data_IF_676914684959
#
_entry.id   IF_676914684959
#
_cell.length_a   1.000
_cell.length_b   1.000
_cell.length_c   1.000
_cell.angle_alpha   90.00
_cell.angle_beta   90.00
_cell.angle_gamma   90.00
#
_symmetry.space_group_name_H-M   'P 1'
#
loop_
_entity.id
_entity.type
_entity.pdbx_description
1 polymer ?
#
# COMPACT_ATOMS: atom_id res chain seq x y z
N UNK A 1 -18.32 -23.70 6.78
CA UNK A 1 -17.17 -24.10 5.56
C UNK A 1 -17.96 -23.80 4.30
N UNK A 2 -19.06 -24.18 3.98
CA UNK A 2 -20.34 -23.66 3.01
C UNK A 2 -20.49 -22.63 2.38
N UNK A 3 -20.17 -21.43 3.11
CA UNK A 3 -20.30 -20.38 2.69
C UNK A 3 -19.36 -19.44 1.88
N UNK A 4 -17.91 -20.13 1.73
CA UNK A 4 -17.26 -19.68 0.49
C UNK A 4 -17.18 -21.09 -0.72
N UNK A 5 -17.80 -22.01 -0.49
CA UNK A 5 -18.19 -23.11 -1.16
C UNK A 5 -18.16 -22.42 -2.87
N UNK A 6 -17.60 -22.62 -3.51
CA UNK A 6 -17.71 -22.29 -5.04
C UNK A 6 -17.20 -20.74 -5.40
N UNK A 7 -16.73 -20.16 -4.37
CA UNK A 7 -15.92 -18.86 -4.57
C UNK A 7 -14.74 -19.35 -4.36
N UNK A 8 -13.98 -19.88 -3.64
CA UNK A 8 -12.86 -20.75 -3.79
C UNK A 8 -12.62 -21.70 -4.83
N UNK A 9 -13.66 -22.16 -5.75
CA UNK A 9 -13.69 -23.00 -6.85
C UNK A 9 -13.24 -22.13 -8.16
N UNK A 10 -14.09 -21.05 -8.26
CA UNK A 10 -14.17 -19.72 -9.06
C UNK A 10 -12.68 -19.42 -9.06
N UNK A 11 -12.18 -19.16 -7.98
CA UNK A 11 -10.91 -18.11 -8.04
C UNK A 11 -9.72 -18.64 -7.96
N UNK A 12 -9.79 -20.52 -7.78
CA UNK A 12 -8.89 -21.44 -8.19
C UNK A 12 -8.87 -21.58 -9.61
N UNK A 13 -9.72 -21.83 -10.29
CA UNK A 13 -9.99 -21.35 -12.06
C UNK A 13 -9.53 -20.49 -12.61
N UNK A 14 -9.58 -19.03 -11.66
CA UNK A 14 -8.92 -17.84 -12.16
C UNK A 14 -7.29 -17.98 -12.30
N UNK A 15 -6.74 -18.46 -11.36
CA UNK A 15 -5.35 -18.93 -10.54
C UNK A 15 -5.14 -19.08 -11.84
N UNK A 16 -5.49 -20.57 -12.61
CA UNK A 16 -5.09 -21.37 -13.33
C UNK A 16 -5.13 -20.95 -14.50
N UNK A 17 -6.21 -20.32 -15.16
CA UNK A 17 -6.09 -19.25 -16.76
C UNK A 17 -4.68 -18.22 -16.97
N UNK A 18 -4.71 -17.50 -15.62
CA UNK A 18 -4.04 -16.62 -15.02
C UNK A 18 -2.70 -16.94 -15.65
N UNK A 19 -2.47 -18.18 -14.71
CA UNK A 19 -1.17 -19.07 -15.20
C UNK A 19 -0.59 -19.38 -16.33
N UNK A 20 -1.65 -19.61 -16.98
CA UNK A 20 -1.88 -20.22 -18.96
C UNK A 20 -1.65 -19.02 -19.58
N UNK A 21 -2.40 -17.94 -19.30
CA UNK A 21 -1.99 -16.73 -20.21
C UNK A 21 -1.04 -16.20 -19.61
N UNK A 22 -0.02 -16.01 -18.65
CA UNK A 22 1.17 -16.30 -18.28
C UNK A 22 2.42 -16.85 -19.13
N UNK A 23 1.66 -17.80 -19.05
CA UNK A 23 3.08 -18.77 -19.91
C UNK A 23 2.73 -18.96 -21.38
N UNK A 24 1.57 -18.54 -21.81
CA UNK A 24 1.35 -18.22 -23.29
C UNK A 24 2.22 -17.24 -23.70
N UNK A 25 2.22 -15.85 -22.89
CA UNK A 25 2.70 -14.33 -23.27
C UNK A 25 3.82 -14.40 -23.42
N UNK A 26 4.61 -15.24 -22.56
CA UNK A 26 6.25 -15.39 -22.17
C UNK A 26 6.64 -16.41 -23.60
N UNK A 27 5.97 -17.81 -24.18
CA UNK A 27 6.00 -18.14 -25.46
C UNK A 27 5.76 -17.14 -26.39
N UNK A 28 4.67 -16.48 -26.72
CA UNK A 28 4.58 -14.93 -27.89
C UNK A 28 5.94 -14.31 -27.57
N UNK A 29 6.83 -14.06 -26.49
CA UNK A 29 7.94 -13.46 -26.03
C UNK A 29 9.34 -13.82 -26.59
N UNK A 30 9.44 -15.26 -26.62
CA UNK A 30 10.04 -16.33 -27.18
C UNK A 30 10.41 -16.35 -29.13
N UNK A 31 8.66 -16.57 -29.03
CA UNK A 31 8.65 -16.97 -30.53
C UNK A 31 7.25 -16.19 -31.14
N UNK A 32 7.29 -14.64 -31.68
CA UNK A 32 6.48 -14.43 -31.80
C UNK A 32 4.70 -14.88 -32.71
N UNK A 33 4.07 -15.33 -32.34
CA UNK A 33 3.02 -16.09 -33.13
C UNK A 33 1.68 -15.36 -32.98
N UNK A 34 1.28 -14.81 -34.42
CA UNK A 34 0.01 -14.67 -34.52
C UNK A 34 -1.09 -15.43 -34.25
N UNK A 35 -0.92 -16.45 -34.10
CA UNK A 35 -1.80 -17.17 -33.52
C UNK A 35 -2.02 -17.80 -32.25
N UNK A 36 -0.33 -17.57 -31.33
CA UNK A 36 -0.82 -17.47 -29.78
C UNK A 36 -1.20 -16.65 -29.45
N UNK A 37 -0.75 -14.77 -29.97
CA UNK A 37 -1.45 -13.47 -29.60
C UNK A 37 -3.04 -13.63 -29.81
N UNK A 38 -3.92 -14.19 -30.73
CA UNK A 38 -5.26 -14.04 -30.91
C UNK A 38 -5.61 -15.45 -29.62
N UNK A 39 -4.90 -16.54 -29.69
CA UNK A 39 -5.41 -17.18 -28.34
C UNK A 39 -5.36 -16.41 -26.98
N UNK A 40 -4.05 -15.84 -26.77
CA UNK A 40 -4.01 -14.45 -25.75
C UNK A 40 -5.42 -14.14 -25.22
N UNK A 41 -6.22 -13.51 -26.26
CA UNK A 41 -7.27 -12.07 -26.78
C UNK A 41 -8.05 -13.16 -26.63
N UNK A 42 -8.19 -14.46 -27.33
CA UNK A 42 -9.75 -14.57 -27.13
C UNK A 42 -10.20 -15.75 -25.77
N UNK A 43 -8.94 -15.51 -24.42
CA UNK A 43 -8.99 -16.14 -23.41
C UNK A 43 -9.31 -14.88 -22.37
N UNK A 44 -9.42 -13.80 -22.50
CA UNK A 44 -9.36 -12.51 -21.89
C UNK A 44 -10.91 -12.65 -20.98
N UNK A 45 -11.83 -12.38 -22.07
CA UNK A 45 -13.36 -12.74 -21.65
C UNK A 45 -13.96 -13.93 -20.31
N UNK A 46 -12.97 -14.94 -20.36
CA UNK A 46 -13.26 -16.03 -20.11
C UNK A 46 -13.07 -15.52 -18.29
N UNK A 47 -11.79 -15.36 -18.24
CA UNK A 47 -11.06 -14.35 -17.05
C UNK A 47 -11.88 -13.22 -16.37
N UNK A 48 -12.03 -12.47 -17.43
CA UNK A 48 -13.19 -11.24 -16.78
C UNK A 48 -15.03 -11.80 -16.28
N UNK A 49 -15.38 -13.31 -17.01
CA UNK A 49 -16.14 -14.38 -16.60
C UNK A 49 -15.72 -14.45 -15.76
N UNK A 50 -14.72 -14.94 -14.76
CA UNK A 50 -14.76 -15.46 -14.18
C UNK A 50 -14.43 -14.73 -12.99
N UNK A 51 -14.08 -13.67 -12.38
CA UNK A 51 -14.22 -12.33 -12.35
C UNK A 51 -15.16 -11.82 -11.66
N UNK A 52 -16.26 -11.62 -12.67
CA UNK A 52 -17.53 -11.47 -12.71
C UNK A 52 -18.53 -12.61 -11.68
N UNK A 53 -18.19 -13.79 -11.83
CA UNK A 53 -18.59 -14.92 -10.97
C UNK A 53 -17.66 -14.71 -9.39
N UNK A 54 -16.74 -14.38 -8.88
CA UNK A 54 -16.21 -14.99 -8.13
C UNK A 54 -16.85 -13.15 -7.20
N UNK A 55 -17.40 -12.79 -7.67
CA UNK A 55 -17.79 -10.72 -7.61
C UNK A 55 -19.21 -10.97 -7.17
N UNK A 56 -19.89 -11.64 -7.74
CA UNK A 56 -21.46 -12.20 -7.50
C UNK A 56 -21.72 -12.70 -6.56
N UNK A 57 -20.81 -13.29 -6.60
CA UNK A 57 -20.74 -14.88 -5.43
C UNK A 57 -20.53 -14.16 -3.86
N UNK A 58 -19.81 -13.30 -4.14
CA UNK A 58 -18.98 -12.33 -2.93
C UNK A 58 -20.25 -11.41 -2.30
N UNK A 59 -20.91 -10.85 -3.34
CA UNK A 59 -21.86 -9.50 -2.80
C UNK A 59 -23.17 -10.67 -2.74
N UNK A 60 -23.39 -11.67 -2.84
CA UNK A 60 -24.38 -12.34 -2.68
C UNK A 60 -23.72 -13.37 -0.70
N UNK A 61 -23.13 -13.81 -0.91
CA UNK A 61 -22.77 -14.21 0.53
C UNK A 61 -22.66 -12.82 1.32
N UNK A 62 -22.43 -11.98 1.11
CA UNK A 62 -22.40 -10.31 1.93
C UNK A 62 -24.00 -10.59 2.29
N UNK A 63 -24.96 -10.53 1.55
CA UNK A 63 -25.97 -9.96 1.60
C UNK A 63 -26.84 -11.00 2.13
N UNK A 64 -26.60 -12.70 2.08
CA UNK A 64 -27.16 -13.34 3.14
C UNK A 64 -26.50 -14.02 4.10
N UNK A 65 -25.74 -12.88 4.73
CA UNK A 65 -25.19 -13.47 6.29
C UNK A 65 -25.39 -11.94 7.33
N UNK A 66 -26.64 -12.20 7.79
CA UNK A 66 -27.41 -10.87 8.58
C UNK A 66 -26.35 -10.67 10.21
N UNK A 67 -25.60 -11.57 10.28
CA UNK A 67 -24.88 -11.14 11.80
C UNK A 67 -23.46 -11.67 10.95
N UNK A 68 -22.46 -10.86 10.32
CA UNK A 68 -21.39 -11.41 9.66
C UNK A 68 -20.45 -10.43 10.65
N UNK A 69 -19.55 -11.21 11.19
CA UNK A 69 -18.18 -10.68 11.69
C UNK A 69 -17.53 -10.19 10.99
N UNK A 70 -16.72 -9.48 11.38
CA UNK A 70 -15.35 -8.48 11.05
C UNK A 70 -14.32 -9.49 10.18
N UNK A 71 -14.11 -10.53 10.52
CA UNK A 71 -12.85 -11.51 10.30
C UNK A 71 -13.67 -11.44 8.48
N UNK A 72 -15.03 -12.49 8.63
CA UNK A 72 -15.72 -12.86 7.72
C UNK A 72 -15.88 -11.39 6.41
N UNK A 73 -16.19 -10.80 6.52
CA UNK A 73 -16.83 -9.24 5.86
C UNK A 73 -14.93 -8.90 5.14
N UNK A 74 -14.20 -9.01 6.10
CA UNK A 74 -12.78 -8.49 5.39
C UNK A 74 -12.20 -9.79 4.61
N UNK A 75 -12.22 -10.82 4.63
CA UNK A 75 -12.45 -12.30 3.61
C UNK A 75 -13.08 -12.36 2.15
N UNK A 76 -14.68 -11.67 2.63
CA UNK A 76 -15.24 -11.53 1.19
C UNK A 76 -14.27 -10.18 0.08
N UNK A 77 -13.73 -9.29 1.29
CA UNK A 77 -13.21 -7.89 0.38
C UNK A 77 -11.86 -8.64 -0.14
N UNK A 78 -11.24 -9.32 0.57
CA UNK A 78 -9.90 -10.20 -0.02
C UNK A 78 -10.32 -10.79 -1.44
N UNK A 79 -11.32 -11.57 -1.30
CA UNK A 79 -11.47 -12.19 -2.33
C UNK A 79 -11.49 -11.28 -3.41
N UNK A 80 -12.45 -10.52 -3.60
CA UNK A 80 -12.71 -9.38 -4.19
C UNK A 80 -11.54 -9.02 -4.75
N UNK A 81 -10.34 -8.09 -4.04
CA UNK A 81 -9.39 -7.78 -4.52
C UNK A 81 -8.42 -8.74 -4.73
N UNK A 82 -8.10 -9.97 -4.83
CA UNK A 82 -7.55 -10.98 -5.28
C UNK A 82 -8.37 -11.21 -6.90
N UNK A 83 -9.63 -11.51 -7.06
CA UNK A 83 -10.15 -11.10 -8.55
C UNK A 83 -9.44 -10.04 -9.22
N UNK A 84 -9.42 -9.19 -9.04
CA UNK A 84 -9.34 -7.72 -9.66
C UNK A 84 -7.92 -7.78 -9.94
N UNK A 85 -7.15 -7.96 -8.76
CA UNK A 85 -5.74 -7.82 -9.38
C UNK A 85 -5.21 -9.03 -10.18
N UNK A 86 -5.94 -10.28 -10.23
CA UNK A 86 -5.64 -11.67 -11.15
C UNK A 86 -6.33 -11.20 -12.27
N UNK A 87 -6.99 -10.52 -12.97
CA UNK A 87 -7.64 -10.20 -13.79
C UNK A 87 -6.31 -9.17 -14.48
N UNK A 88 -6.18 -8.03 -13.86
CA UNK A 88 -5.52 -7.40 -14.09
C UNK A 88 -3.84 -7.54 -14.56
N UNK A 89 -3.41 -8.67 -13.95
CA UNK A 89 -2.48 -10.19 -14.31
C UNK A 89 -2.42 -10.91 -15.79
N UNK A 90 -3.88 -11.08 -16.10
CA UNK A 90 -4.30 -11.40 -17.26
C UNK A 90 -4.36 -9.98 -18.59
N UNK A 91 -4.77 -9.31 -18.28
CA UNK A 91 -4.55 -7.73 -19.30
C UNK A 91 -3.15 -7.59 -19.17
N UNK A 92 -2.24 -7.57 -18.30
CA UNK A 92 -0.87 -7.15 -18.42
C UNK A 92 -0.22 -8.08 -19.56
N UNK A 93 -0.35 -9.56 -19.30
CA UNK A 93 0.02 -10.57 -20.38
C UNK A 93 -0.97 -10.06 -21.92
N UNK A 94 -2.30 -9.62 -22.47
CA UNK A 94 -2.60 -9.16 -23.34
C UNK A 94 -2.08 -8.29 -24.10
N UNK A 95 -1.39 -7.12 -22.87
CA UNK A 95 -0.45 -6.01 -23.13
C UNK A 95 0.61 -6.17 -24.05
N UNK A 96 1.25 -7.05 -23.10
CA UNK A 96 2.54 -7.33 -23.70
C UNK A 96 2.41 -8.39 -25.23
N UNK A 97 1.32 -9.24 -25.41
CA UNK A 97 1.49 -10.02 -26.64
C UNK A 97 0.86 -8.76 -27.61
N UNK A 98 0.24 -7.57 -27.21
CA UNK A 98 -0.09 -6.64 -28.24
C UNK A 98 1.48 -5.72 -28.46
N UNK A 99 2.03 -5.52 -27.51
CA UNK A 99 3.51 -4.57 -27.89
C UNK A 99 4.41 -5.68 -28.49
N UNK A 100 4.46 -7.25 -28.71
CA UNK A 100 5.10 -8.01 -29.50
C UNK A 100 4.20 -8.32 -31.37
N UNK A 101 2.99 -7.99 -31.26
CA UNK A 101 2.52 -7.59 -32.43
C UNK A 101 2.83 -6.09 -33.08
N UNK A 102 3.16 -5.11 -32.22
CA UNK A 102 4.00 -4.17 -33.01
C UNK A 102 5.14 -3.94 -33.46
N UNK A 103 5.96 -4.83 -32.89
CA UNK A 103 7.12 -4.74 -33.14
C UNK A 103 7.93 -5.19 -34.45
N UNK A 104 8.73 -4.58 -35.02
CA UNK A 104 9.43 -4.77 -36.36
C UNK A 104 10.47 -5.90 -36.37
N UNK A 105 11.19 -6.17 -35.61
CA UNK A 105 12.10 -6.88 -35.11
C UNK A 105 12.07 -7.48 -33.91
N UNK A 106 11.06 -8.41 -33.39
CA UNK A 106 10.89 -8.90 -32.32
C UNK A 106 12.15 -9.72 -31.71
N UNK A 107 13.76 -9.86 -32.39
CA UNK A 107 14.75 -10.26 -31.67
C UNK A 107 15.19 -8.86 -30.96
N UNK A 108 14.89 -7.91 -30.93
CA UNK A 108 15.39 -7.20 -29.95
C UNK A 108 15.25 -7.14 -28.47
N UNK A 109 14.06 -8.00 -27.97
CA UNK A 109 13.79 -7.98 -26.78
C UNK A 109 14.34 -9.40 -26.25
N UNK A 110 15.20 -10.16 -27.42
CA UNK A 110 15.94 -11.55 -26.41
C UNK A 110 17.29 -11.03 -25.86
N UNK A 111 17.73 -9.41 -26.59
CA UNK A 111 18.88 -8.90 -25.36
C UNK A 111 19.03 -9.28 -24.45
N UNK A 112 17.54 -8.87 -23.50
CA UNK A 112 17.10 -8.64 -22.06
C UNK A 112 16.65 -9.97 -21.48
N UNK A 113 17.15 -10.11 -20.38
CA UNK A 113 16.77 -11.80 -19.40
C UNK A 113 15.12 -11.30 -18.89
N UNK A 114 14.21 -11.56 -19.58
CA UNK A 114 12.87 -11.54 -18.84
C UNK A 114 12.52 -12.98 -18.24
N UNK A 115 13.34 -14.18 -18.35
CA UNK A 115 12.88 -15.35 -17.76
C UNK A 115 13.05 -15.30 -16.55
N UNK A 116 13.55 -14.81 -15.58
CA UNK A 116 13.10 -14.43 -14.20
C UNK A 116 11.92 -13.98 -13.81
N UNK A 117 11.22 -12.96 -14.50
CA UNK A 117 10.11 -12.64 -14.25
C UNK A 117 9.25 -13.92 -14.45
N UNK A 118 8.66 -14.47 -15.19
CA UNK A 118 7.76 -15.62 -15.23
C UNK A 118 8.37 -16.24 -14.04
N UNK A 119 9.53 -16.84 -13.66
CA UNK A 119 9.54 -17.49 -12.60
C UNK A 119 8.72 -16.89 -11.23
N UNK A 120 9.05 -15.43 -11.32
CA UNK A 120 8.59 -15.25 -9.94
C UNK A 120 7.39 -14.80 -9.65
N UNK A 121 6.51 -14.33 -10.82
CA UNK A 121 5.51 -14.66 -11.15
C UNK A 121 4.86 -15.88 -10.97
N UNK A 122 4.99 -16.72 -11.93
CA UNK A 122 4.69 -17.97 -11.85
C UNK A 122 4.48 -18.46 -10.21
N UNK A 123 5.41 -18.64 -9.94
CA UNK A 123 5.63 -18.84 -8.46
C UNK A 123 4.78 -17.90 -7.17
N UNK A 124 4.47 -17.40 -7.74
CA UNK A 124 3.63 -16.13 -6.43
C UNK A 124 2.50 -16.34 -6.89
N UNK A 125 1.91 -16.79 -8.05
CA UNK A 125 0.39 -17.53 -8.58
C UNK A 125 0.36 -18.21 -7.96
N UNK A 126 0.92 -19.15 -7.65
CA UNK A 126 0.80 -20.57 -7.33
C UNK A 126 0.74 -20.66 -5.84
N UNK A 127 1.05 -19.92 -5.61
CA UNK A 127 1.22 -19.55 -3.36
C UNK A 127 -0.73 -19.15 -3.36
N UNK A 128 -1.37 -18.56 -4.18
CA UNK A 128 -2.64 -17.78 -4.02
C UNK A 128 -3.64 -18.77 -3.51
N UNK A 129 -3.90 -20.01 -4.35
CA UNK A 129 -4.85 -20.60 -3.63
C UNK A 129 -4.60 -20.93 -1.96
N UNK A 130 -3.89 -21.51 -1.58
CA UNK A 130 -3.05 -21.98 -0.16
C UNK A 130 -3.54 -20.85 0.59
N UNK A 131 -2.64 -19.71 0.14
CA UNK A 131 -2.64 -18.53 1.21
C UNK A 131 -4.23 -17.36 1.53
N UNK A 132 -5.12 -18.37 0.54
CA UNK A 132 -6.58 -17.84 0.93
C UNK A 132 -7.15 -18.92 1.97
N UNK A 133 -7.02 -20.06 1.31
CA UNK A 133 -7.58 -21.31 1.67
C UNK A 133 -7.57 -21.43 3.26
N UNK A 134 -6.30 -21.05 3.77
CA UNK A 134 -5.83 -21.49 5.11
C UNK A 134 -5.22 -19.71 5.78
N UNK A 135 -5.55 -18.84 5.26
CA UNK A 135 -5.27 -17.36 6.03
C UNK A 135 -4.18 -17.58 6.49
N UNK A 136 -2.98 -17.91 5.64
CA UNK A 136 -1.58 -17.99 6.08
C UNK A 136 -1.10 -16.73 5.74
N UNK A 137 -0.48 -16.17 6.77
CA UNK A 137 0.36 -14.71 6.59
C UNK A 137 1.91 -15.07 6.06
N UNK A 138 2.24 -16.35 6.58
CA UNK A 138 3.37 -16.56 5.66
C UNK A 138 3.31 -16.87 4.22
N UNK A 139 2.48 -17.66 3.96
CA UNK A 139 2.42 -17.28 1.93
C UNK A 139 2.03 -15.82 1.51
N UNK A 140 1.16 -15.50 2.17
CA UNK A 140 0.82 -14.13 2.28
C UNK A 140 1.84 -13.27 1.60
N UNK A 141 2.92 -12.80 2.29
CA UNK A 141 4.38 -12.08 3.00
C UNK A 141 4.90 -12.74 1.61
N UNK A 142 5.04 -14.04 1.14
CA UNK A 142 5.98 -14.54 0.09
C UNK A 142 5.26 -14.24 -1.56
N UNK A 143 3.86 -13.95 -1.67
CA UNK A 143 3.48 -13.34 -2.74
C UNK A 143 3.52 -12.06 -2.63
N UNK A 144 3.07 -10.85 -1.54
CA UNK A 144 4.01 -9.65 -1.51
C UNK A 144 5.14 -9.44 -1.92
N UNK A 145 6.86 -10.39 -1.63
CA UNK A 145 7.66 -10.45 -2.07
C UNK A 145 8.13 -10.19 -3.44
N UNK A 146 7.05 -10.84 -4.46
CA UNK A 146 7.59 -10.67 -5.90
C UNK A 146 7.65 -9.61 -6.20
N UNK A 147 7.01 -8.45 -5.66
CA UNK A 147 7.28 -7.19 -6.65
C UNK A 147 8.47 -6.40 -5.89
N UNK A 148 8.83 -6.77 -4.84
CA UNK A 148 10.59 -5.82 -4.51
C UNK A 148 11.51 -6.97 -5.45
N UNK A 149 11.30 -8.24 -5.85
CA UNK A 149 12.12 -9.17 -6.97
C UNK A 149 11.81 -8.20 -8.31
N UNK A 150 10.93 -8.06 -8.62
CA UNK A 150 10.37 -7.37 -10.10
C UNK A 150 11.01 -6.36 -10.41
N UNK A 151 10.76 -5.44 -9.07
CA UNK A 151 11.42 -3.80 -9.69
C UNK A 151 12.66 -4.06 -9.43
N UNK A 152 14.02 -4.87 -9.09
CA UNK A 152 15.25 -4.97 -9.12
C UNK A 152 15.30 -5.16 -10.47
N UNK A 153 14.65 -6.10 -10.70
CA UNK A 153 14.81 -6.84 -12.46
C UNK A 153 14.48 -5.40 -13.43
N UNK A 154 13.59 -4.98 -13.17
CA UNK A 154 12.90 -3.39 -13.63
C UNK A 154 13.83 -2.32 -13.93
N UNK A 155 14.12 -2.52 -12.89
CA UNK A 155 15.34 -0.88 -12.67
C UNK A 155 16.59 -1.06 -13.41
N UNK A 156 17.24 -2.45 -13.75
CA UNK A 156 18.45 -2.86 -14.27
C UNK A 156 17.79 -3.13 -15.57
N UNK A 157 16.42 -3.50 -16.18
CA UNK A 157 16.21 -3.76 -18.06
C UNK A 157 16.13 -2.25 -18.16
N UNK A 158 15.76 -1.26 -17.60
CA UNK A 158 15.33 -0.04 -17.91
C UNK A 158 16.37 0.79 -18.20
N UNK A 159 17.45 0.20 -17.25
CA UNK A 159 18.82 1.23 -17.42
C UNK A 159 19.47 0.86 -18.91
N UNK A 160 19.58 -0.26 -19.28
CA UNK A 160 20.03 -1.04 -20.20
C UNK A 160 19.04 -0.69 -21.57
N UNK A 161 17.64 -0.74 -21.52
CA UNK A 161 17.26 -0.30 -22.64
C UNK A 161 17.10 1.38 -23.23
N UNK A 162 17.40 2.40 -21.75
CA UNK A 162 17.81 3.76 -22.28
C UNK A 162 19.14 3.73 -22.34
N UNK A 163 20.07 3.17 -22.15
CA UNK A 163 20.98 3.29 -22.65
C UNK A 163 21.18 2.94 -24.73
N UNK A 164 20.94 1.91 -24.87
CA UNK A 164 20.11 1.26 -26.11
C UNK A 164 19.47 2.30 -26.97
N UNK A 165 18.40 2.66 -26.62
CA UNK A 165 17.67 4.05 -26.80
C UNK A 165 18.52 5.39 -27.62
N UNK A 166 19.94 6.04 -26.53
CA UNK A 166 20.52 6.71 -26.81
C UNK A 166 21.36 6.03 -27.96
N UNK A 167 21.58 5.34 -28.56
CA UNK A 167 22.59 5.12 -29.71
C UNK A 167 21.36 5.09 -31.08
N UNK A 168 20.25 5.42 -30.78
CA UNK A 168 19.84 6.11 -31.79
C UNK A 168 18.90 4.78 -32.73
N UNK A 169 19.51 3.26 -32.60
CA UNK A 169 18.91 2.34 -33.55
C UNK A 169 17.89 1.42 -32.46
N UNK A 170 16.82 0.85 -33.70
CA UNK A 170 15.45 0.00 -33.04
C UNK A 170 14.73 0.84 -32.37
N UNK A 171 14.58 2.12 -32.45
CA UNK A 171 13.87 3.22 -31.35
C UNK A 171 12.71 2.76 -30.54
N UNK A 172 11.74 1.94 -31.88
CA UNK A 172 10.30 1.83 -31.81
C UNK A 172 10.44 0.60 -31.27
N UNK A 173 11.41 -0.72 -31.41
CA UNK A 173 10.84 -2.16 -30.57
C UNK A 173 11.78 -1.88 -29.36
N UNK A 174 12.87 -1.05 -29.03
CA UNK A 174 13.23 -0.74 -27.66
C UNK A 174 12.12 0.28 -27.21
N UNK A 175 10.81 0.56 -27.45
CA UNK A 175 9.87 1.30 -26.83
C UNK A 175 8.95 0.12 -26.34
N UNK A 176 8.26 -0.55 -27.47
CA UNK A 176 7.42 -1.58 -27.17
C UNK A 176 8.64 -2.69 -26.12
N UNK A 177 9.71 -2.54 -26.00
CA UNK A 177 10.44 -3.75 -24.85
C UNK A 177 10.29 -2.98 -23.18
N UNK A 178 10.42 -1.60 -23.38
CA UNK A 178 9.98 -0.37 -22.52
C UNK A 178 8.74 -0.89 -21.91
N UNK A 179 7.63 -1.22 -22.58
CA UNK A 179 6.04 -1.12 -22.16
C UNK A 179 6.17 -3.07 -21.66
N UNK A 180 6.76 -3.50 -22.19
CA UNK A 180 6.80 -5.31 -22.01
C UNK A 180 7.18 -5.43 -20.62
N UNK A 181 8.19 -4.86 -20.04
CA UNK A 181 9.20 -4.45 -18.55
C UNK A 181 8.15 -3.87 -18.02
N UNK A 182 7.79 -2.79 -18.31
CA UNK A 182 6.54 -2.09 -17.07
C UNK A 182 5.14 -3.34 -17.26
N UNK A 183 4.93 -4.00 -17.77
CA UNK A 183 3.80 -4.37 -17.75
C UNK A 183 4.20 -6.09 -16.54
N UNK A 184 5.27 -6.17 -17.41
CA UNK A 184 6.10 -7.60 -16.40
C UNK A 184 6.34 -6.92 -14.75
N UNK A 185 6.30 -5.53 -14.39
CA UNK A 185 6.57 -4.90 -13.05
C UNK A 185 5.66 -4.80 -12.49
N UNK A 186 4.31 -4.25 -13.30
CA UNK A 186 2.74 -4.08 -13.01
C UNK A 186 2.31 -5.16 -12.47
N UNK A 187 2.78 -6.67 -12.95
CA UNK A 187 2.41 -7.70 -12.68
C UNK A 187 3.03 -7.97 -11.13
N UNK A 188 4.21 -7.81 -10.97
CA UNK A 188 5.15 -7.65 -9.25
C UNK A 188 3.72 -6.93 -8.43
N UNK A 189 3.30 -5.25 -8.40
CA UNK A 189 2.60 -4.78 -8.00
C UNK A 189 1.24 -5.31 -7.34
N UNK A 190 0.75 -5.96 -8.95
CA UNK A 190 -0.58 -6.81 -8.62
C UNK A 190 -0.59 -7.70 -7.68
N UNK A 191 0.40 -8.71 -7.65
CA UNK A 191 0.73 -9.89 -6.75
C UNK A 191 0.88 -8.83 -5.27
N UNK A 192 1.84 -7.82 -5.03
CA UNK A 192 1.52 -7.71 -3.73
C UNK A 192 0.39 -7.02 -3.52
N UNK A 193 -0.31 -6.26 -4.29
CA UNK A 193 -1.67 -6.42 -3.67
C UNK A 193 -2.28 -7.33 -3.81
N UNK A 194 -2.68 -8.44 -3.88
CA UNK A 194 -2.78 -9.80 -3.85
C UNK A 194 -2.42 -10.07 -2.23
N UNK A 195 -1.34 -10.43 -2.11
CA UNK A 195 -0.43 -10.82 -0.87
C UNK A 195 -1.25 -9.43 0.62
N UNK A 196 -1.09 -8.07 0.44
CA UNK A 196 -1.68 -7.27 1.21
C UNK A 196 -2.99 -7.87 1.52
N UNK A 197 -4.08 -8.17 0.54
CA UNK A 197 -5.26 -8.12 0.45
C UNK A 197 -5.52 -9.68 1.73
N UNK A 198 -5.04 -10.60 1.16
CA UNK A 198 -4.85 -11.64 1.87
C UNK A 198 -4.51 -11.74 3.45
N UNK A 199 -3.49 -11.06 3.43
CA UNK A 199 -2.60 -10.66 5.07
C UNK A 199 -3.59 -9.96 5.80
N UNK A 200 -4.37 -8.94 5.34
CA UNK A 200 -5.22 -7.89 6.04
C UNK A 200 -6.53 -9.40 6.51
N UNK A 201 -7.01 -10.07 5.58
CA UNK A 201 -8.06 -10.87 5.76
C UNK A 201 -7.84 -11.90 7.07
N UNK A 202 -6.44 -12.22 7.00
CA UNK A 202 -5.75 -12.63 8.51
C UNK A 202 -5.81 -11.97 9.16
N UNK A 203 -4.75 -11.07 10.03
CA UNK A 203 -4.36 -10.27 10.65
C UNK A 203 -5.86 -9.36 11.18
N UNK A 204 -6.57 -8.48 10.51
CA UNK A 204 -7.24 -7.26 10.47
C UNK A 204 -6.75 -6.07 10.45
N UNK A 205 -5.77 -5.99 9.94
CA UNK A 205 -4.75 -4.83 10.13
C UNK A 205 -4.85 -4.32 9.27
N UNK A 206 -5.60 -2.70 8.82
CA UNK A 206 -5.20 -2.32 7.23
C UNK A 206 -3.77 -1.65 7.27
N UNK A 207 -2.76 -2.24 7.30
CA UNK A 207 -1.50 -2.25 7.11
C UNK A 207 -0.87 -2.57 5.67
N UNK A 208 -0.34 -1.59 5.29
CA UNK A 208 0.37 -1.89 3.64
C UNK A 208 1.56 -3.26 4.10
N UNK A 209 2.33 -3.48 3.19
CA UNK A 209 3.35 -4.46 3.87
C UNK A 209 4.66 -3.62 4.07
N UNK A 210 4.44 -2.40 3.29
CA UNK A 210 5.42 -1.23 3.67
C UNK A 210 5.62 -0.31 4.80
N UNK A 211 4.07 -0.02 5.20
CA UNK A 211 3.75 0.44 6.34
C UNK A 211 4.24 -0.89 7.88
N UNK A 212 3.97 -1.75 7.48
CA UNK A 212 3.81 -2.93 8.59
C UNK A 212 5.65 -3.15 8.75
N UNK A 213 6.50 -2.88 7.61
CA UNK A 213 7.68 -3.26 8.15
C UNK A 213 8.13 -1.76 8.72
N UNK A 214 8.31 -0.89 8.46
CA UNK A 214 8.01 0.79 8.93
C UNK A 214 7.70 0.93 10.49
N UNK A 215 6.51 0.33 10.68
CA UNK A 215 6.36 -0.34 12.07
C UNK A 215 7.30 -1.36 12.88
N UNK A 216 7.38 -2.36 12.10
CA UNK A 216 8.24 -3.44 12.89
C UNK A 216 10.07 -2.73 12.83
N UNK A 217 10.33 -2.02 12.12
CA UNK A 217 11.48 -1.72 12.08
C UNK A 217 11.36 -0.34 13.06
N UNK A 218 10.33 0.08 13.60
CA UNK A 218 10.32 1.32 14.14
C UNK A 218 10.57 0.67 16.08
N UNK A 219 9.82 -0.54 16.23
CA UNK A 219 9.62 -1.63 17.09
C UNK A 219 11.17 -1.87 17.62
N UNK A 220 12.06 -1.60 16.72
CA UNK A 220 13.16 -2.89 16.92
C UNK A 220 13.43 -4.26 16.38
N UNK A 221 11.96 -4.32 16.08
CA UNK A 221 12.02 -6.22 15.67
C UNK A 221 12.74 -6.56 14.63
N UNK A 222 13.40 -7.95 14.69
CA UNK A 222 13.80 -8.64 13.42
C UNK A 222 12.55 -9.04 12.44
N UNK A 223 13.07 -9.04 11.07
CA UNK A 223 12.12 -9.47 10.00
C UNK A 223 11.46 -11.02 10.50
N UNK A 224 12.09 -11.91 11.28
CA UNK A 224 11.31 -13.11 12.03
C UNK A 224 10.38 -13.08 12.58
N UNK A 225 10.32 -11.98 13.31
CA UNK A 225 9.59 -12.01 14.54
C UNK A 225 8.06 -10.87 13.51
N UNK A 226 7.95 -10.83 12.39
CA UNK A 226 7.27 -9.33 11.98
C UNK A 226 5.79 -10.02 12.27
N UNK A 227 5.44 -11.24 12.06
CA UNK A 227 4.29 -11.20 12.45
C UNK A 227 3.63 -12.42 13.60
N UNK A 228 4.51 -12.96 14.26
CA UNK A 228 4.43 -13.69 15.49
C UNK A 228 3.95 -12.71 16.60
N UNK A 229 3.93 -11.42 16.44
CA UNK A 229 3.59 -10.29 17.62
C UNK A 229 2.27 -9.70 16.92
N UNK A 230 0.93 -9.83 17.67
CA UNK A 230 0.05 -9.62 17.26
C UNK A 230 -0.41 -7.79 17.57
N UNK A 231 -0.06 -7.10 16.85
CA UNK A 231 -0.24 -6.07 16.70
C UNK A 231 -1.74 -5.23 16.51
N UNK A 232 -2.59 -4.17 17.36
CA UNK A 232 -3.64 -3.77 17.35
C UNK A 232 -3.57 -2.30 16.32
N UNK A 233 -3.81 -1.83 15.44
CA UNK A 233 -3.26 -0.84 14.35
C UNK A 233 -4.80 -0.31 14.14
N UNK A 234 -5.22 1.04 15.15
CA UNK A 234 -6.50 1.33 14.95
C UNK A 234 -5.74 2.70 14.29
N UNK A 235 -6.05 2.80 12.91
CA UNK A 235 -6.02 3.89 12.02
C UNK A 235 -7.11 4.98 11.86
N UNK A 236 -7.36 5.52 12.84
CA UNK A 236 -8.24 6.93 13.18
C UNK A 236 -8.21 7.91 12.04
N UNK A 237 -6.96 8.72 11.43
CA UNK A 237 -6.88 9.73 10.56
C UNK A 237 -6.02 9.19 9.54
N UNK A 238 -6.52 9.73 8.25
CA UNK A 238 -5.42 10.22 7.16
C UNK A 238 -5.48 11.73 6.81
N UNK A 239 -4.08 12.11 6.53
CA UNK A 239 -4.07 13.71 6.56
C UNK A 239 -4.83 13.86 4.82
N UNK A 240 -4.69 15.26 4.38
CA UNK A 240 -4.78 15.72 3.22
C UNK A 240 -3.30 15.13 2.35
N UNK A 241 -2.34 15.25 2.97
CA UNK A 241 -0.72 14.79 2.28
C UNK A 241 -0.15 13.49 2.35
N UNK A 242 -1.56 12.29 2.42
CA UNK A 242 -1.02 11.03 2.91
C UNK A 242 -0.55 10.74 4.00
N UNK A 243 -0.82 11.38 4.96
CA UNK A 243 -0.25 10.52 6.39
C UNK A 243 -1.02 9.85 6.97
N UNK A 244 -0.56 9.19 7.01
CA UNK A 244 -1.66 7.59 8.25
C UNK A 244 -1.67 7.95 9.45
N UNK A 245 -2.46 8.21 10.17
CA UNK A 245 -2.11 8.21 11.55
C UNK A 245 -3.12 6.92 12.16
N UNK A 246 -2.35 5.95 13.03
CA UNK A 246 -3.08 5.24 13.76
C UNK A 246 -2.32 4.71 15.44
N UNK A 247 -3.35 4.27 15.91
CA UNK A 247 -3.05 4.05 17.84
C UNK A 247 -2.36 2.57 17.19
N UNK A 248 -1.07 2.65 18.12
CA UNK A 248 -0.66 0.83 18.13
C UNK A 248 -0.82 0.68 19.46
N UNK A 249 -1.53 -0.60 19.69
CA UNK A 249 -1.49 -1.33 20.62
C UNK A 249 -0.83 -2.62 20.80
N UNK A 250 0.23 -3.23 21.34
CA UNK A 250 0.73 -4.22 21.44
C UNK A 250 -0.23 -5.40 22.52
N UNK A 251 0.18 -6.68 21.31
CA UNK A 251 -0.82 -7.69 22.76
C UNK A 251 0.12 -8.65 23.23
N UNK A 252 0.86 -8.45 23.68
CA UNK A 252 2.36 -9.04 24.70
C UNK A 252 1.45 -9.80 25.91
N UNK A 253 1.89 -11.00 25.76
CA UNK A 253 1.52 -11.30 27.52
C UNK A 253 2.22 -10.90 28.49
N UNK A 254 3.43 -10.42 28.47
CA UNK A 254 4.19 -9.16 29.60
C UNK A 254 4.06 -7.77 29.49
N UNK A 255 3.00 -7.24 30.42
CA UNK A 255 3.04 -6.41 31.59
C UNK A 255 3.15 -4.82 30.67
N UNK A 256 4.25 -5.02 29.72
CA UNK A 256 4.03 -3.17 29.31
C UNK A 256 2.91 -3.18 27.84
N UNK A 257 1.70 -2.27 27.94
CA UNK A 257 0.45 -2.03 26.88
C UNK A 257 1.85 -1.03 25.83
N UNK A 258 2.68 -1.37 25.32
CA UNK A 258 2.82 -0.31 24.25
C UNK A 258 1.55 0.57 23.76
N UNK A 259 1.40 2.07 24.04
CA UNK A 259 0.62 2.67 23.23
C UNK A 259 1.05 3.46 22.78
N UNK A 260 1.08 3.69 21.33
CA UNK A 260 1.85 4.60 20.69
C UNK A 260 0.95 5.37 19.04
N UNK A 261 1.39 6.35 18.85
CA UNK A 261 1.00 6.53 17.41
C UNK A 261 2.05 6.61 16.41
N UNK A 262 1.44 5.73 15.74
CA UNK A 262 1.99 5.10 14.62
C UNK A 262 1.49 6.46 13.64
N UNK A 263 3.27 6.91 12.74
CA UNK A 263 2.98 7.67 11.62
C UNK A 263 3.27 7.38 10.53
N UNK A 264 2.67 7.01 9.05
CA UNK A 264 4.00 7.19 8.26
C UNK A 264 3.53 8.02 6.83
N UNK A 265 4.50 8.49 6.05
CA UNK A 265 4.07 9.60 5.02
C UNK A 265 5.38 10.01 4.29
N UNK A 266 5.57 11.09 3.46
CA UNK A 266 6.20 11.59 3.09
C UNK A 266 7.73 11.74 4.37
N UNK A 267 8.68 11.46 3.67
CA UNK A 267 9.99 11.27 4.55
C UNK A 267 10.38 13.03 5.42
N UNK A 268 10.10 14.05 4.18
CA UNK A 268 10.49 15.34 4.53
C UNK A 268 9.61 15.99 5.34
N UNK A 269 8.60 15.43 5.42
CA UNK A 269 7.12 15.76 5.90
C UNK A 269 7.49 15.65 7.41
N UNK A 270 7.48 14.30 7.90
CA UNK A 270 7.87 13.69 9.02
C UNK A 270 8.92 14.13 9.81
N UNK A 271 10.20 14.08 8.88
CA UNK A 271 11.88 14.78 9.20
C UNK A 271 11.32 16.29 9.83
N UNK A 272 10.74 16.90 9.12
CA UNK A 272 10.22 18.45 10.16
C UNK A 272 9.33 18.12 10.70
N UNK A 273 8.23 17.26 10.81
CA UNK A 273 7.55 17.19 12.30
C UNK A 273 8.39 16.59 13.58
N UNK A 274 9.43 15.66 13.77
CA UNK A 274 10.55 15.59 14.03
C UNK A 274 11.07 16.35 14.93
N UNK A 275 11.47 17.29 13.98
CA UNK A 275 12.49 18.62 14.50
C UNK A 275 11.95 19.48 15.09
N UNK A 276 10.20 19.80 14.40
CA UNK A 276 9.50 20.76 15.50
C UNK A 276 9.21 20.40 17.30
N UNK A 277 8.92 18.80 17.12
CA UNK A 277 8.45 18.24 18.34
C UNK A 277 9.92 18.25 19.42
N UNK A 278 11.05 18.13 18.49
CA UNK A 278 12.63 18.67 19.22
C UNK A 278 12.60 19.54 20.06
N UNK A 279 12.30 20.60 18.83
CA UNK A 279 12.68 21.92 19.21
C UNK A 279 11.87 22.31 20.63
N UNK A 280 10.66 21.64 20.71
CA UNK A 280 9.43 22.19 21.33
C UNK A 280 9.74 20.90 22.74
N UNK A 281 10.55 20.13 22.78
CA UNK A 281 11.17 19.57 24.06
C UNK A 281 12.21 20.24 24.55
N UNK A 282 13.35 20.67 23.67
CA UNK A 282 13.62 21.66 24.29
C UNK A 282 13.52 23.04 24.86
N UNK A 283 12.30 23.83 24.56
CA UNK A 283 12.05 25.19 24.97
C UNK A 283 10.93 25.05 25.76
N UNK A 284 10.44 23.83 26.28
CA UNK A 284 8.86 23.28 26.71
C UNK A 284 9.31 21.58 27.16
N UNK A 285 10.07 21.21 27.90
CA UNK A 285 10.16 19.72 28.25
C UNK A 285 8.90 19.34 28.77
N UNK A 286 8.50 18.27 28.43
CA UNK A 286 7.75 17.92 28.87
C UNK A 286 5.69 18.08 28.19
N UNK A 287 5.60 19.21 27.08
CA UNK A 287 5.07 19.91 26.68
C UNK A 287 4.35 18.84 25.06
N UNK A 288 5.44 18.57 24.29
CA UNK A 288 5.64 17.68 23.52
C UNK A 288 5.26 16.31 23.49
N UNK A 289 4.37 14.86 22.78
CA UNK A 289 4.27 14.08 23.33
C UNK A 289 5.96 12.93 22.74
N UNK A 290 6.45 12.32 23.64
CA UNK A 290 7.87 11.72 23.39
C UNK A 290 7.98 11.09 22.12
N UNK A 291 9.03 10.95 21.61
CA UNK A 291 9.26 10.57 20.40
C UNK A 291 10.23 8.98 20.52
N UNK A 292 9.22 8.36 20.37
CA UNK A 292 9.47 6.78 20.96
C UNK A 292 10.58 6.01 19.78
N UNK A 293 10.03 6.38 18.30
CA UNK A 293 10.93 5.91 17.36
C UNK A 293 10.89 6.80 16.07
N UNK A 294 12.36 7.16 15.45
CA UNK A 294 12.03 7.41 14.36
C UNK A 294 12.90 6.62 12.98
N UNK A 295 12.08 6.18 12.28
CA UNK A 295 12.97 5.72 10.90
C UNK A 295 12.61 6.35 9.42
N UNK A 296 13.54 6.12 8.95
CA UNK A 296 13.70 6.40 7.07
C UNK A 296 13.90 5.41 6.54
N UNK A 297 12.81 5.27 5.74
CA UNK A 297 12.62 4.44 4.31
C UNK A 297 12.92 5.48 2.95
N UNK A 298 12.81 4.23 1.93
CA UNK A 298 13.26 4.47 0.51
C UNK A 298 12.02 5.94 0.42
N UNK A 299 12.02 6.95 0.25
CA UNK A 299 11.27 8.16 -0.07
C UNK A 299 9.93 8.31 0.80
N UNK A 300 10.09 7.54 1.91
CA UNK A 300 8.95 7.64 3.22
C UNK A 300 9.42 7.78 4.83
N UNK A 301 9.10 8.12 5.31
CA UNK A 301 9.53 7.57 6.85
C UNK A 301 8.09 7.06 7.82
N UNK A 302 8.90 6.87 8.72
CA UNK A 302 7.59 6.20 10.10
C UNK A 302 8.68 7.07 11.16
N UNK A 303 7.30 7.53 11.89
CA UNK A 303 7.24 8.19 13.47
C UNK A 303 6.39 7.63 14.27
N UNK A 304 7.45 6.69 15.20
CA UNK A 304 6.38 6.25 15.98
C UNK A 304 6.21 7.51 17.53
N UNK A 305 4.73 8.03 18.17
CA UNK A 305 4.89 8.93 19.43
C UNK A 305 4.32 8.03 20.28
N UNK A 306 4.36 8.79 21.81
CA UNK A 306 3.89 8.43 23.01
C UNK A 306 2.26 8.77 22.45
N UNK A 307 1.50 7.68 23.07
CA UNK A 307 0.16 7.90 23.08
C UNK A 307 0.18 9.00 24.42
N UNK A 308 -0.84 9.59 24.34
CA UNK A 308 -1.47 10.97 25.13
C UNK A 308 -2.63 10.34 26.14
N UNK A 309 -3.26 9.63 26.78
CA UNK A 309 -4.11 9.54 27.28
C UNK A 309 -5.03 10.66 27.41
N UNK A 310 -6.46 10.79 27.60
CA UNK A 310 -7.35 11.75 28.05
C UNK A 310 -8.09 12.25 26.95
N UNK A 311 -9.43 13.28 27.08
CA UNK A 311 -9.83 14.15 25.86
C UNK A 311 -8.96 15.14 24.98
N UNK A 312 -9.28 15.09 24.21
CA UNK A 312 -8.99 16.48 23.34
C UNK A 312 -10.00 17.17 23.78
N UNK A 313 -9.52 18.76 23.46
CA UNK A 313 -10.28 19.93 23.76
C UNK A 313 -11.53 20.20 23.01
N UNK A 314 -11.54 19.26 21.48
CA UNK A 314 -12.83 19.58 20.63
C UNK A 314 -14.04 18.21 21.70
N UNK A 315 -13.14 16.87 21.94
CA UNK A 315 -14.35 16.39 23.13
C UNK A 315 -14.88 16.95 24.48
N UNK A 316 -13.88 17.91 25.07
CA UNK A 316 -14.01 18.56 26.00
C UNK A 316 -15.51 19.60 26.08
N UNK A 317 -15.12 20.35 24.91
CA UNK A 317 -15.95 21.53 24.62
C UNK A 317 -17.21 20.64 24.25
N UNK A 318 -17.43 19.32 23.73
CA UNK A 318 -18.82 18.61 23.52
C UNK A 318 -19.46 17.92 24.33
N UNK A 319 -18.47 17.46 25.25
CA UNK A 319 -19.27 16.67 25.99
C UNK A 319 -19.11 16.97 27.60
N UNK A 320 -17.96 17.87 28.00
CA UNK A 320 -17.56 17.71 29.67
C UNK A 320 -18.07 18.44 30.31
N UNK A 321 -18.57 18.83 31.45
CA UNK A 321 -19.47 19.58 32.55
C UNK A 321 -18.43 20.70 32.57
N UNK A 322 -19.54 22.58 32.80
CA UNK A 322 -18.72 23.18 32.71
C UNK A 322 -17.66 23.76 33.29
N UNK A 323 -17.32 23.04 34.87
CA UNK A 323 -15.94 22.68 35.28
C UNK A 323 -14.84 22.44 34.72
N UNK A 324 -15.11 21.36 34.20
CA UNK A 324 -13.91 20.73 33.30
C UNK A 324 -13.63 21.49 32.42
N UNK A 325 -14.72 21.79 31.57
CA UNK A 325 -13.91 22.85 30.07
C UNK A 325 -13.10 24.09 30.96
N UNK A 326 -14.09 24.62 32.07
CA UNK A 326 -13.25 25.22 32.60
C UNK A 326 -11.89 25.96 32.94
N UNK A 327 -11.14 24.22 33.52
CA UNK A 327 -10.16 23.76 34.04
C UNK A 327 -9.08 23.71 32.54
N UNK A 328 -9.73 23.47 31.86
CA UNK A 328 -9.13 22.96 30.27
C UNK A 328 -8.40 24.05 29.88
N UNK A 329 -9.59 25.31 29.87
CA UNK A 329 -9.36 26.11 29.03
C UNK A 329 -7.97 27.04 30.04
N UNK A 330 -8.62 27.41 30.99
CA UNK A 330 -7.20 27.79 32.02
C UNK A 330 -6.04 26.88 31.93
N UNK A 331 -6.06 25.94 31.59
CA UNK A 331 -4.55 25.23 31.73
C UNK A 331 -4.35 25.62 30.35
N UNK A 332 -5.06 25.72 28.75
CA UNK A 332 -4.48 25.94 27.54
C UNK A 332 -4.08 27.42 28.09
N UNK A 333 -4.80 28.64 28.30
CA UNK A 333 -4.35 29.53 28.00
C UNK A 333 -3.18 30.18 28.94
N UNK A 334 -2.78 29.44 30.24
CA UNK A 334 -1.70 29.45 31.32
C UNK A 334 -0.37 28.71 30.27
N UNK A 335 -0.59 27.75 29.55
CA UNK A 335 0.50 26.68 29.06
C UNK A 335 0.79 27.78 27.23
N UNK A 336 -0.18 28.49 26.67
CA UNK A 336 0.05 29.37 25.55
C UNK A 336 0.66 30.39 26.33
N UNK A 337 0.38 30.78 27.38
CA UNK A 337 1.08 32.00 27.96
C UNK A 337 1.93 32.15 28.12
N UNK A 338 2.81 31.15 28.59
CA UNK A 338 3.72 30.67 28.96
C UNK A 338 4.86 30.49 27.58
N UNK A 339 4.47 29.63 26.97
CA UNK A 339 4.89 29.88 25.33
C UNK A 339 5.13 30.62 24.61
N UNK A 340 4.14 31.42 24.61
CA UNK A 340 4.53 32.87 23.98
C UNK A 340 5.61 33.86 25.15
N UNK A 341 5.62 33.77 26.37
CA UNK A 341 6.30 34.51 27.01
C UNK A 341 8.08 33.70 27.02
N UNK A 342 8.25 32.10 26.70
CA UNK A 342 9.35 31.82 26.22
C UNK A 342 10.02 31.99 24.92
N UNK A 343 9.16 32.52 23.77
CA UNK A 343 9.66 32.08 22.39
C UNK A 343 9.84 33.13 22.07
N UNK A 344 9.48 34.58 22.82
CA UNK A 344 9.14 35.82 22.14
C UNK A 344 10.29 36.46 21.54
N UNK A 345 10.41 36.67 20.05
CA UNK A 345 11.43 37.40 19.77
C UNK A 345 10.79 38.26 19.12
N UNK A 346 11.17 39.75 19.49
CA UNK A 346 11.05 40.99 19.30
C UNK A 346 11.95 41.21 17.55
N UNK A 347 11.39 40.68 17.06
CA UNK A 347 11.82 40.87 14.80
C UNK A 347 10.51 41.58 14.24
N UNK A 348 11.00 42.05 13.40
CA UNK A 348 9.79 42.88 12.50
C UNK A 348 9.68 41.22 11.50
N UNK A 349 8.45 40.85 11.48
CA UNK A 349 7.69 39.65 10.75
C UNK A 349 6.93 40.24 9.76
N UNK A 350 7.46 39.64 7.87
CA UNK A 350 6.78 39.91 7.62
C UNK A 350 5.59 38.99 7.22
N UNK A 351 4.37 38.83 7.26
CA UNK A 351 3.66 37.99 7.31
C UNK A 351 2.84 37.67 5.98
N UNK A 352 3.12 37.06 4.69
CA UNK A 352 2.09 36.77 3.16
C UNK A 352 1.22 36.41 3.66
N UNK A 353 0.23 36.99 4.43
CA UNK A 353 -1.06 36.09 4.96
C UNK A 353 -1.83 35.69 3.64
N UNK A 354 -2.12 37.02 2.97
CA UNK A 354 -2.62 37.67 1.59
C UNK A 354 -2.41 36.69 0.66
N UNK A 355 -1.12 36.55 0.44
CA UNK A 355 -0.58 35.99 -0.61
C UNK A 355 -0.78 34.51 -0.46
N UNK A 356 -0.62 33.84 0.86
CA UNK A 356 -1.51 32.61 1.29
C UNK A 356 -2.73 32.24 0.99
N UNK A 357 -3.57 33.55 1.24
CA UNK A 357 -5.03 33.26 1.17
C UNK A 357 -5.54 33.36 -0.13
N UNK A 358 -4.97 34.32 -1.34
CA UNK A 358 -4.89 34.60 -2.78
C UNK A 358 -4.50 33.33 -2.85
N UNK A 359 -3.67 32.41 -2.59
CA UNK A 359 -2.93 31.20 -3.33
C UNK A 359 -4.20 30.65 -3.72
N UNK A 360 -5.27 30.14 -2.19
CA UNK A 360 -6.21 29.28 -1.89
C UNK A 360 -7.44 29.61 -2.51
N UNK A 361 -7.82 30.94 -3.09
CA UNK A 361 -8.98 31.46 -3.51
C UNK A 361 -9.69 30.38 -4.94
N UNK A 362 -8.83 30.43 -5.75
CA UNK A 362 -9.23 29.93 -6.81
C UNK A 362 -9.65 28.34 -6.78
N UNK A 363 -8.99 27.71 -5.54
CA UNK A 363 -9.64 26.04 -5.00
C UNK A 363 -10.59 26.20 -4.50
N UNK A 364 -11.39 27.64 -3.62
CA UNK A 364 -12.31 27.78 -2.96
C UNK A 364 -13.20 28.06 -3.79
N UNK A 365 -13.10 28.68 -4.78
CA UNK A 365 -14.23 28.77 -5.65
C UNK A 365 -14.50 28.07 -6.89
N UNK A 366 -13.57 27.17 -6.60
CA UNK A 366 -14.03 25.67 -8.18
C UNK A 366 -15.03 24.58 -6.90
N UNK A 367 -14.75 24.74 -5.54
CA UNK A 367 -15.51 23.91 -5.02
C UNK A 367 -16.58 24.52 -4.90
N UNK A 368 -16.90 25.88 -4.33
CA UNK A 368 -17.73 26.90 -3.74
C UNK A 368 -18.36 27.87 -4.49
N UNK A 369 -18.89 27.92 -6.19
CA UNK A 369 -19.09 28.81 -7.08
C UNK A 369 -20.02 30.03 -6.63
#
# INVERSE_FOLDING_TARGET
MQMFEGIDKNLRFMVVEVGKQLDKSFQVMRQPSRSLARKIYSSDNYIDTLKSYVEKKTISGFRNTPEMNRQTADRFRALVTVANNLERIADFCVNIARQMDHMDSPDVLQHYDYVPYQKIIGDALAQIPEAISISDAALALKICRAEAKTDKLYAAHISQIKGDLRKGENTDDLVACLYIFHYLERMGDALQNIGEAVLYAVTGEKLKLREHKALHAALGQKDSDMWSRAYDVDFRYETRSGTKIGKVKDRGEDEAELEAIFKNGRRDKLARERENILRWQEEMPGLPPRILEYREGKGDAALLLEYLDGMTFNEMVLNADSARLRAAQECIASTLTTAWDRTLEREPVHGDFLGQLASRLGDVWRIHP
#
